data_IF_603174161614
#
_entry.id   IF_603174161614
#
_cell.length_a   1.000
_cell.length_b   1.000
_cell.length_c   1.000
_cell.angle_alpha   90.00
_cell.angle_beta   90.00
_cell.angle_gamma   90.00
#
_symmetry.space_group_name_H-M   'P 1'
#
loop_
_entity.id
_entity.type
_entity.pdbx_description
1 polymer ?
#
# COMPACT_ATOMS: atom_id res chain seq x y z
N UNK A 1 14.10 33.09 59.11
CA UNK A 1 15.44 32.37 58.47
C UNK A 1 14.48 30.54 57.99
N UNK A 2 14.21 30.95 56.63
CA UNK A 2 13.60 29.39 55.54
C UNK A 2 15.03 29.22 55.27
N UNK A 3 15.39 28.18 55.44
CA UNK A 3 16.13 27.14 55.21
C UNK A 3 16.11 26.20 54.12
N UNK A 4 16.25 25.72 53.06
CA UNK A 4 15.21 25.62 51.96
C UNK A 4 15.83 24.20 51.75
N UNK A 5 15.03 23.35 51.09
CA UNK A 5 15.56 22.00 50.64
C UNK A 5 17.08 21.79 49.82
N UNK A 6 17.12 20.75 50.44
CA UNK A 6 18.32 19.35 48.98
C UNK A 6 18.45 18.52 49.28
N UNK A 7 17.48 17.76 48.81
CA UNK A 7 17.11 16.47 48.16
C UNK A 7 17.29 16.36 46.74
N UNK A 8 18.54 15.55 46.63
CA UNK A 8 18.75 15.57 44.79
C UNK A 8 17.65 14.67 44.47
N UNK A 9 17.14 15.04 43.09
CA UNK A 9 15.76 14.30 42.21
C UNK A 9 16.59 13.14 41.52
N UNK A 10 16.74 11.48 41.85
CA UNK A 10 17.34 10.86 41.18
C UNK A 10 16.15 10.99 39.50
N UNK A 11 17.71 11.26 38.95
CA UNK A 11 17.37 10.69 37.37
C UNK A 11 16.23 9.33 37.22
N UNK A 12 15.06 9.67 37.01
CA UNK A 12 13.90 8.45 36.15
C UNK A 12 14.45 8.40 34.68
N UNK A 13 14.86 7.82 34.40
CA UNK A 13 15.35 7.81 32.77
C UNK A 13 13.94 6.89 32.90
N UNK A 14 12.56 7.32 31.89
CA UNK A 14 12.00 6.72 31.42
C UNK A 14 11.91 6.20 30.11
N UNK A 15 12.43 4.91 30.35
CA UNK A 15 12.29 3.59 29.52
C UNK A 15 11.10 3.63 28.57
N UNK A 16 10.67 4.58 27.51
CA UNK A 16 9.73 3.92 26.29
C UNK A 16 9.84 3.09 26.01
N UNK A 17 9.14 1.74 26.69
CA UNK A 17 8.65 0.52 26.16
C UNK A 17 7.92 1.05 24.97
N UNK A 18 9.03 0.79 23.50
CA UNK A 18 8.46 0.80 22.29
C UNK A 18 7.59 -0.70 22.33
N UNK A 19 6.38 -0.10 22.26
CA UNK A 19 5.68 -1.16 21.78
C UNK A 19 5.82 -1.59 20.44
N UNK A 20 5.40 -3.48 20.41
CA UNK A 20 5.75 -3.42 19.14
C UNK A 20 5.02 -3.24 18.24
N UNK A 21 5.17 -2.52 17.34
CA UNK A 21 4.18 -2.18 15.77
C UNK A 21 3.58 -3.32 15.43
N UNK A 22 2.72 -3.72 15.58
CA UNK A 22 1.85 -4.43 15.08
C UNK A 22 2.12 -4.61 13.40
N UNK A 23 3.15 -5.06 12.70
CA UNK A 23 3.10 -5.25 11.34
C UNK A 23 1.59 -6.19 10.91
N UNK A 24 0.38 -5.06 11.13
CA UNK A 24 -0.59 -5.35 10.29
C UNK A 24 -0.19 -5.95 8.84
N UNK A 25 -0.22 -7.30 8.77
CA UNK A 25 0.01 -7.88 7.77
C UNK A 25 -1.24 -8.17 7.10
N UNK A 26 -1.68 -7.14 5.97
CA UNK A 26 -3.07 -6.42 5.51
C UNK A 26 -3.47 -8.28 4.69
N UNK A 27 -4.56 -8.63 4.80
CA UNK A 27 -4.78 -9.72 3.98
C UNK A 27 -4.94 -9.18 3.01
N UNK A 28 -4.40 -10.00 2.01
CA UNK A 28 -4.53 -9.89 0.16
C UNK A 28 -6.12 -10.33 0.26
N UNK A 29 -6.93 -9.67 -0.11
CA UNK A 29 -8.26 -9.47 -0.42
C UNK A 29 -8.30 -10.24 -1.39
N UNK A 30 -7.41 -10.22 -2.66
CA UNK A 30 -7.63 -10.93 -4.10
C UNK A 30 -7.32 -12.31 -3.62
N UNK A 31 -6.12 -12.51 -2.54
CA UNK A 31 -5.97 -14.11 -2.14
C UNK A 31 -6.92 -14.73 -1.55
N UNK A 32 -7.36 -14.19 -0.34
CA UNK A 32 -8.58 -14.30 0.30
C UNK A 32 -9.82 -14.61 -0.67
N UNK A 33 -10.24 -13.91 -1.41
CA UNK A 33 -11.15 -13.97 -2.30
C UNK A 33 -10.92 -14.72 -3.04
N UNK A 34 -10.06 -15.17 -4.40
CA UNK A 34 -9.31 -16.27 -4.76
C UNK A 34 -9.72 -17.87 -3.69
N UNK A 35 -9.17 -17.98 -2.54
CA UNK A 35 -9.37 -18.79 -1.65
C UNK A 35 -10.44 -19.39 -1.57
N UNK A 36 -11.81 -18.32 -1.12
CA UNK A 36 -12.87 -18.53 -1.07
C UNK A 36 -13.90 -19.39 -1.88
N UNK A 37 -13.60 -18.30 -3.50
CA UNK A 37 -14.00 -19.14 -4.45
C UNK A 37 -13.67 -20.37 -4.83
N UNK A 38 -12.82 -21.18 -4.69
CA UNK A 38 -11.86 -22.51 -4.48
C UNK A 38 -12.45 -23.00 -3.89
N UNK A 39 -12.62 -22.87 -2.86
CA UNK A 39 -13.66 -23.35 -1.37
C UNK A 39 -14.85 -23.54 -1.85
N UNK A 40 -15.78 -22.88 -2.75
CA UNK A 40 -17.30 -22.79 -3.52
C UNK A 40 -16.92 -23.70 -4.48
N UNK A 41 -16.38 -23.79 -5.43
CA UNK A 41 -16.01 -25.05 -6.07
C UNK A 41 -15.63 -26.41 -6.10
N UNK A 42 -14.77 -26.81 -4.65
CA UNK A 42 -14.97 -28.04 -3.93
C UNK A 42 -16.65 -28.07 -3.28
N UNK A 43 -16.94 -27.25 -2.57
CA UNK A 43 -18.25 -27.66 -1.78
C UNK A 43 -18.87 -27.83 -2.79
N UNK A 44 -19.34 -27.38 -4.12
CA UNK A 44 -20.07 -27.54 -5.23
C UNK A 44 -20.05 -29.12 -5.95
N UNK A 45 -18.38 -29.78 -5.69
CA UNK A 45 -18.23 -31.15 -6.44
C UNK A 45 -18.52 -31.95 -5.45
N UNK A 46 -18.12 -31.47 -4.06
CA UNK A 46 -18.54 -32.30 -3.07
C UNK A 46 -20.47 -32.87 -3.29
N UNK A 47 -20.96 -31.55 -3.70
CA UNK A 47 -22.30 -31.76 -3.65
C UNK A 47 -22.22 -32.91 -4.66
N UNK A 48 -21.87 -33.01 -5.52
CA UNK A 48 -22.27 -34.11 -6.68
C UNK A 48 -21.76 -35.12 -6.08
N UNK A 49 -20.81 -35.66 -5.58
CA UNK A 49 -20.70 -36.85 -5.22
C UNK A 49 -21.57 -37.19 -4.21
N UNK A 50 -22.29 -36.50 -3.25
CA UNK A 50 -23.66 -36.98 -2.10
C UNK A 50 -24.02 -37.46 -2.87
N UNK A 51 -24.58 -36.84 -4.40
CA UNK A 51 -25.51 -37.33 -5.24
C UNK A 51 -25.17 -38.63 -5.87
N UNK A 52 -24.00 -38.97 -6.03
CA UNK A 52 -23.57 -39.92 -6.79
C UNK A 52 -23.48 -41.42 -5.57
N UNK A 53 -22.96 -41.08 -4.78
CA UNK A 53 -23.74 -41.74 -3.31
C UNK A 53 -24.35 -41.99 -2.68
N UNK A 54 -25.61 -41.05 -2.91
CA UNK A 54 -27.17 -41.50 -2.50
C UNK A 54 -27.03 -40.90 -0.65
N UNK A 55 -26.60 -40.11 -0.36
CA UNK A 55 -26.09 -39.58 0.95
C UNK A 55 -27.11 -39.31 1.55
N UNK A 56 -27.41 -38.89 2.87
CA UNK A 56 -28.69 -38.07 3.68
C UNK A 56 -28.97 -37.23 3.28
N UNK A 57 -30.26 -36.60 3.68
CA UNK A 57 -30.50 -35.31 3.48
C UNK A 57 -29.76 -34.36 4.63
N UNK A 58 -29.56 -34.58 5.53
CA UNK A 58 -28.49 -33.94 6.81
C UNK A 58 -27.30 -33.51 6.12
N UNK A 59 -26.61 -34.37 4.99
CA UNK A 59 -25.17 -33.91 4.33
C UNK A 59 -26.01 -32.71 3.28
N UNK A 60 -26.58 -33.13 2.82
CA UNK A 60 -27.04 -32.49 1.82
C UNK A 60 -27.51 -31.02 2.18
N UNK A 61 -27.91 -30.78 3.39
CA UNK A 61 -28.43 -29.85 3.71
C UNK A 61 -27.23 -28.84 4.60
N UNK A 62 -26.30 -29.47 4.98
CA UNK A 62 -25.18 -29.15 5.55
C UNK A 62 -24.35 -28.68 4.65
N UNK A 63 -24.03 -29.29 3.32
CA UNK A 63 -23.68 -28.59 2.22
C UNK A 63 -24.19 -27.79 1.55
N UNK A 64 -25.71 -27.70 1.51
CA UNK A 64 -26.42 -25.97 0.73
C UNK A 64 -26.20 -24.86 1.81
N UNK A 65 -25.77 -25.37 3.27
CA UNK A 65 -25.60 -24.09 4.44
C UNK A 65 -24.49 -23.67 4.17
N UNK A 66 -23.08 -24.46 3.23
CA UNK A 66 -21.88 -24.26 3.46
C UNK A 66 -21.99 -23.09 2.23
N UNK A 67 -22.73 -24.04 0.93
CA UNK A 67 -22.52 -23.46 -0.04
C UNK A 67 -23.07 -21.54 -0.19
N UNK A 68 -24.38 -21.53 1.23
CA UNK A 68 -24.66 -20.26 1.26
C UNK A 68 -23.89 -19.06 1.77
N UNK A 69 -23.28 -19.49 2.85
CA UNK A 69 -22.54 -18.98 3.40
C UNK A 69 -21.36 -18.19 2.74
N UNK A 70 -20.41 -19.18 1.72
CA UNK A 70 -19.32 -19.51 1.21
C UNK A 70 -19.63 -18.23 -0.36
N UNK A 71 -20.95 -18.07 -0.72
CA UNK A 71 -21.50 -16.96 -1.58
C UNK A 71 -21.59 -15.92 -0.98
N UNK A 72 -22.62 -15.66 0.34
CA UNK A 72 -22.36 -14.51 0.97
C UNK A 72 -21.05 -13.84 1.30
N UNK A 73 -20.05 -15.05 1.67
CA UNK A 73 -18.67 -14.47 1.98
C UNK A 73 -18.05 -13.05 0.67
N UNK A 74 -18.06 -14.19 -0.24
CA UNK A 74 -17.78 -13.75 -1.45
C UNK A 74 -17.97 -12.43 -1.87
N UNK A 75 -19.53 -12.33 -1.95
CA UNK A 75 -20.60 -10.93 -2.24
C UNK A 75 -19.90 -9.91 -1.59
N UNK A 76 -19.58 -10.25 -0.12
CA UNK A 76 -19.25 -8.95 0.58
C UNK A 76 -17.57 -8.93 0.08
N UNK A 77 -16.99 -9.96 0.07
CA UNK A 77 -15.60 -9.52 -0.87
C UNK A 77 -15.57 -9.05 -2.13
N UNK A 78 -16.08 -9.65 -3.19
CA UNK A 78 -16.35 -8.82 -3.99
C UNK A 78 -16.71 -7.20 -4.28
N UNK A 79 -17.67 -6.95 -2.75
CA UNK A 79 -18.23 -5.52 -3.09
C UNK A 79 -17.21 -4.49 -1.93
N UNK A 80 -16.19 -5.30 -1.32
CA UNK A 80 -15.35 -4.72 -0.53
C UNK A 80 -14.31 -3.99 -2.02
N UNK A 81 -13.52 -5.14 -2.40
CA UNK A 81 -12.94 -4.94 -3.64
C UNK A 81 -13.50 -4.01 -4.54
N UNK A 82 -14.34 -4.34 -4.81
CA UNK A 82 -15.01 -2.96 -5.33
C UNK A 82 -15.24 -1.20 -5.19
N UNK A 83 -15.57 -1.76 -4.12
CA UNK A 83 -15.65 -0.27 -3.21
C UNK A 83 -14.11 0.08 -3.27
N UNK A 84 -13.26 -0.95 -3.16
CA UNK A 84 -12.07 0.12 -3.32
C UNK A 84 -10.94 0.35 -4.19
N UNK A 85 -12.05 -0.09 -5.56
CA UNK A 85 -11.66 0.71 -6.57
C UNK A 85 -12.82 1.02 -7.44
N UNK A 86 -13.08 2.12 -6.31
CA UNK A 86 -13.70 3.39 -6.00
C UNK A 86 -12.84 4.55 -7.15
N UNK A 87 -13.62 5.18 -7.62
CA UNK A 87 -13.13 6.07 -9.06
C UNK A 87 -11.91 7.06 -8.68
N UNK A 88 -10.64 6.78 -8.53
CA UNK A 88 -9.74 7.64 -7.87
C UNK A 88 -8.86 8.51 -8.80
N UNK A 89 -8.90 9.19 -9.15
CA UNK A 89 -8.26 9.88 -10.40
C UNK A 89 -6.61 10.33 -10.12
N UNK A 90 -5.93 10.27 -10.86
CA UNK A 90 -4.28 11.08 -11.11
C UNK A 90 -4.50 12.57 -10.51
N UNK A 91 -3.88 13.10 -9.62
CA UNK A 91 -3.95 14.36 -9.62
C UNK A 91 -3.18 15.35 -10.60
N UNK A 92 -3.91 16.04 -10.93
CA UNK A 92 -3.46 16.78 -12.15
C UNK A 92 -2.33 17.86 -12.06
N UNK A 93 -2.32 18.28 -10.50
CA UNK A 93 -1.03 18.85 -9.79
C UNK A 93 -0.07 18.16 -9.49
N UNK A 94 0.04 16.99 -9.81
CA UNK A 94 1.58 16.35 -9.26
C UNK A 94 2.59 16.85 -9.54
N UNK A 95 4.04 17.02 -9.05
CA UNK A 95 4.93 17.61 -9.55
C UNK A 95 5.97 16.85 -10.64
N UNK A 96 6.77 17.28 -11.23
CA UNK A 96 7.56 16.53 -12.43
C UNK A 96 8.90 16.18 -11.52
N UNK A 97 9.45 14.78 -11.64
CA UNK A 97 10.84 14.88 -11.33
C UNK A 97 11.62 15.29 -11.86
N UNK A 98 12.18 16.56 -11.63
CA UNK A 98 12.92 17.28 -12.62
C UNK A 98 14.15 17.86 -11.63
N UNK A 99 15.13 16.97 -11.65
CA UNK A 99 16.08 17.44 -11.36
C UNK A 99 17.63 18.80 -11.48
N UNK A 100 18.23 19.14 -10.49
CA UNK A 100 18.93 20.40 -11.31
C UNK A 100 19.96 19.77 -11.74
N UNK A 101 20.16 19.62 -13.54
CA UNK A 101 21.08 19.05 -14.77
C UNK A 101 20.43 18.11 -15.08
N UNK A 102 19.08 17.74 -14.84
CA UNK A 102 18.69 16.96 -16.08
C UNK A 102 18.51 17.52 -17.49
N UNK A 103 18.52 17.13 -17.74
CA UNK A 103 18.46 17.66 -19.76
C UNK A 103 17.05 17.61 -20.28
N UNK A 104 16.40 16.94 -19.75
CA UNK A 104 14.65 16.56 -20.28
C UNK A 104 13.66 17.53 -19.20
N UNK A 105 14.25 18.33 -19.20
CA UNK A 105 13.19 19.09 -18.20
C UNK A 105 11.76 19.64 -19.25
N UNK A 106 11.08 19.70 -18.25
CA UNK A 106 9.57 20.19 -18.35
C UNK A 106 9.61 21.68 -18.46
N UNK A 107 9.14 22.55 -19.48
CA UNK A 107 9.00 23.90 -19.17
C UNK A 107 8.13 24.19 -18.06
N UNK A 108 8.19 25.34 -17.36
CA UNK A 108 7.56 25.87 -16.45
C UNK A 108 7.19 25.14 -15.46
N UNK A 109 7.45 23.97 -14.85
CA UNK A 109 7.71 23.26 -13.99
C UNK A 109 9.08 23.73 -13.06
N UNK A 110 8.67 23.06 -11.49
CA UNK A 110 9.86 23.41 -10.64
C UNK A 110 11.16 22.62 -11.26
N UNK A 111 12.25 22.80 -10.78
CA UNK A 111 13.55 21.73 -10.63
C UNK A 111 13.86 22.05 -9.37
N UNK A 112 14.07 20.81 -8.78
CA UNK A 112 14.46 20.09 -7.57
C UNK A 112 15.88 20.67 -7.33
N UNK A 113 16.33 20.81 -6.33
CA UNK A 113 18.25 20.39 -6.03
C UNK A 113 18.25 19.01 -5.15
N UNK A 114 16.86 18.98 -4.31
CA UNK A 114 17.85 18.07 -3.70
C UNK A 114 16.01 17.06 -3.58
N UNK A 115 15.97 15.38 -3.94
CA UNK A 115 15.27 14.58 -3.74
C UNK A 115 13.97 14.92 -2.83
N UNK A 116 14.75 15.20 -1.56
CA UNK A 116 13.45 15.03 -0.54
C UNK A 116 12.29 16.18 -0.92
N UNK A 117 12.87 17.34 -1.37
CA UNK A 117 12.20 18.48 -1.61
C UNK A 117 10.72 17.76 -2.97
N UNK A 118 11.53 17.01 -3.81
CA UNK A 118 10.23 16.74 -4.58
C UNK A 118 9.63 15.64 -4.21
N UNK A 119 9.76 14.41 -2.99
CA UNK A 119 9.59 13.52 -2.18
C UNK A 119 8.06 14.54 -1.40
N UNK A 120 8.74 15.77 -0.83
CA UNK A 120 7.82 16.11 0.16
C UNK A 120 6.44 16.78 -0.58
N UNK A 121 7.06 17.19 -1.83
CA UNK A 121 5.40 17.95 -2.27
C UNK A 121 5.15 16.91 -2.95
N UNK A 122 5.44 15.73 -3.20
CA UNK A 122 4.81 14.65 -4.17
C UNK A 122 3.80 14.18 -2.96
N UNK A 123 4.19 13.82 -1.74
CA UNK A 123 3.32 13.06 -0.31
C UNK A 123 2.52 14.40 -0.32
N UNK A 124 2.71 15.32 -0.16
CA UNK A 124 1.33 16.52 0.14
C UNK A 124 0.44 16.92 -1.03
N UNK A 125 0.97 16.54 -2.40
CA UNK A 125 -0.45 16.29 -3.04
C UNK A 125 -1.20 14.93 -2.80
N UNK A 126 -0.56 13.85 -2.75
CA UNK A 126 -0.74 12.52 -2.64
C UNK A 126 -2.47 12.99 -1.70
N UNK A 127 -1.53 13.35 -0.04
CA UNK A 127 -2.39 14.00 0.81
C UNK A 127 -3.51 14.71 0.79
N UNK A 128 -3.64 15.50 -0.22
CA UNK A 128 -4.14 16.53 0.16
C UNK A 128 -5.39 16.38 -1.00
N UNK A 129 -5.06 15.52 -1.88
CA UNK A 129 -6.46 14.10 -2.60
C UNK A 129 -6.70 12.73 -1.99
N UNK A 130 -6.65 12.94 -0.66
CA UNK A 130 -6.28 11.42 -0.04
C UNK A 130 -6.27 10.44 -0.63
N UNK A 131 -5.24 10.02 -1.35
CA UNK A 131 -5.31 9.28 -2.12
C UNK A 131 -4.35 8.09 -0.75
N UNK A 132 -4.48 6.95 -0.48
CA UNK A 132 -3.73 5.89 0.05
C UNK A 132 -2.51 5.99 -1.11
N UNK A 133 -1.22 6.36 -0.21
CA UNK A 133 0.09 6.84 -0.96
C UNK A 133 0.31 4.57 -1.06
N UNK A 134 0.64 4.02 -0.04
CA UNK A 134 0.51 2.24 -0.38
C UNK A 134 -0.41 1.74 -1.56
N UNK A 135 -1.14 2.02 -1.78
CA UNK A 135 -2.03 1.73 -3.29
C UNK A 135 -1.63 2.47 -4.12
N UNK A 136 -1.19 3.76 -4.61
CA UNK A 136 -1.64 4.63 -5.45
C UNK A 136 -0.06 5.27 -5.94
N UNK A 137 0.91 4.93 -5.00
CA UNK A 137 2.19 5.90 -5.36
C UNK A 137 2.97 5.39 -7.12
N UNK A 138 2.39 4.49 -7.18
CA UNK A 138 2.50 3.45 -8.45
C UNK A 138 2.50 4.90 -9.75
N UNK A 139 1.09 4.70 -9.99
CA UNK A 139 0.25 5.53 -10.52
C UNK A 139 0.65 6.84 -10.91
N UNK A 140 0.85 7.52 -9.70
CA UNK A 140 0.80 8.81 -9.76
C UNK A 140 2.30 9.41 -9.84
N UNK A 141 3.30 8.33 -9.28
CA UNK A 141 4.82 8.41 -9.66
C UNK A 141 5.06 8.57 -10.96
N UNK A 142 4.54 7.32 -11.94
CA UNK A 142 4.45 7.45 -13.47
C UNK A 142 4.26 8.38 -13.67
N UNK A 143 3.48 9.39 -13.79
CA UNK A 143 2.77 10.25 -14.23
C UNK A 143 3.99 11.81 -13.99
N UNK A 144 4.65 11.79 -12.93
CA UNK A 144 5.83 12.44 -12.43
C UNK A 144 7.02 12.42 -13.13
N UNK A 145 7.03 11.32 -13.52
CA UNK A 145 8.59 10.93 -14.89
C UNK A 145 8.39 10.41 -15.97
N UNK A 146 7.10 10.68 -16.61
CA UNK A 146 6.48 10.44 -17.36
C UNK A 146 7.66 11.61 -18.64
N UNK A 147 7.63 11.73 -18.54
CA UNK A 147 8.33 12.96 -19.48
C UNK A 147 9.83 13.07 -19.78
N UNK A 148 10.30 11.91 -19.11
CA UNK A 148 11.69 11.69 -18.99
C UNK A 148 11.63 9.86 -19.38
N UNK A 149 12.37 9.51 -20.63
CA UNK A 149 12.53 8.41 -21.09
C UNK A 149 13.75 6.93 -20.21
N UNK A 150 14.69 7.84 -19.37
CA UNK A 150 15.45 7.28 -18.56
C UNK A 150 15.08 7.32 -17.37
N UNK A 151 14.48 8.34 -16.28
CA UNK A 151 13.58 7.96 -15.44
C UNK A 151 12.18 6.50 -15.55
N UNK A 152 11.82 6.80 -16.64
CA UNK A 152 10.55 5.63 -17.09
C UNK A 152 11.28 4.59 -17.44
N UNK A 153 11.74 4.71 -18.05
CA UNK A 153 12.89 3.13 -18.06
C UNK A 153 13.53 2.30 -16.86
N UNK A 154 13.84 3.44 -16.07
CA UNK A 154 14.37 3.18 -14.73
C UNK A 154 13.30 2.12 -13.91
N UNK A 155 12.12 3.18 -13.98
CA UNK A 155 11.07 2.81 -13.25
C UNK A 155 10.52 1.30 -13.58
N UNK A 156 10.18 1.32 -14.60
CA UNK A 156 10.39 -0.28 -15.00
C UNK A 156 11.03 -1.08 -14.40
N UNK A 157 12.65 -0.88 -14.38
CA UNK A 157 13.03 -1.69 -14.20
C UNK A 157 13.57 -2.16 -12.33
N UNK A 158 13.19 -0.98 -11.79
CA UNK A 158 13.37 -1.14 -10.29
C UNK A 158 12.41 -1.16 -9.12
N UNK A 159 11.26 -0.70 -10.16
CA UNK A 159 9.93 -0.55 -9.00
C UNK A 159 8.55 -0.80 -9.46
N UNK A 160 8.65 -1.00 -10.58
CA UNK A 160 6.74 -1.22 -11.34
C UNK A 160 6.46 -2.78 -11.01
N UNK A 161 5.75 -3.43 -10.17
CA UNK A 161 5.27 -4.30 -10.06
C UNK A 161 6.15 -4.76 -8.68
N UNK A 162 6.97 -4.52 -8.05
CA UNK A 162 7.70 -4.75 -7.03
C UNK A 162 7.19 -4.94 -5.73
N UNK A 163 5.48 -4.84 -5.61
CA UNK A 163 4.67 -4.70 -4.50
C UNK A 163 5.38 -4.11 -3.31
N UNK A 164 6.15 -3.28 -3.90
CA UNK A 164 6.65 -2.08 -2.43
C UNK A 164 5.59 -1.44 -2.07
N UNK A 165 5.78 -1.15 -0.48
CA UNK A 165 5.18 0.15 -0.01
C UNK A 165 5.51 1.15 -0.05
N UNK A 166 4.67 2.89 0.02
CA UNK A 166 5.35 3.88 -0.02
C UNK A 166 6.66 4.37 0.62
N UNK A 167 6.97 3.93 1.94
CA UNK A 167 8.48 3.91 2.15
C UNK A 167 9.35 3.26 1.77
N UNK A 168 9.25 1.82 1.09
CA UNK A 168 10.58 1.07 0.61
C UNK A 168 10.52 1.68 -0.92
N UNK A 169 9.72 2.04 -1.23
CA UNK A 169 10.08 2.84 -2.99
C UNK A 169 10.37 4.23 -2.79
N UNK A 170 10.08 5.14 -1.94
CA UNK A 170 10.49 6.29 -1.57
C UNK A 170 11.77 6.56 -1.22
N UNK A 171 12.56 4.95 -0.33
CA UNK A 171 14.10 4.96 -0.16
C UNK A 171 14.96 4.32 -1.57
N UNK A 172 14.21 3.32 -2.48
CA UNK A 172 14.95 3.70 -3.96
C UNK A 172 14.72 4.86 -4.74
N UNK A 173 14.04 5.40 -4.47
CA UNK A 173 13.92 6.84 -5.15
C UNK A 173 14.73 7.69 -4.80
N UNK A 174 15.00 8.18 -3.37
CA UNK A 174 16.50 8.74 -2.51
C UNK A 174 17.62 8.16 -2.66
N UNK A 175 17.78 6.84 -3.02
CA UNK A 175 18.90 6.44 -3.39
C UNK A 175 19.33 6.58 -4.97
N UNK A 176 18.47 6.40 -6.00
CA UNK A 176 18.63 6.85 -7.12
C UNK A 176 18.91 8.16 -7.38
N UNK A 177 18.09 9.07 -7.20
CA UNK A 177 17.53 10.22 -7.39
C UNK A 177 18.46 11.59 -6.10
N UNK A 178 18.84 11.25 -5.19
CA UNK A 178 19.26 11.94 -4.01
C UNK A 178 21.15 12.52 -3.94
N UNK A 179 21.55 11.54 -5.35
CA UNK A 179 23.08 11.86 -4.61
C UNK A 179 23.86 11.49 -3.62
N UNK A 180 24.88 12.16 -3.36
CA UNK A 180 25.47 11.73 -2.13
C UNK A 180 25.04 13.61 -0.85
N UNK A 181 23.85 13.93 -1.73
CA UNK A 181 23.69 14.82 -0.65
C UNK A 181 22.62 14.69 0.40
N UNK A 182 22.21 13.08 0.41
CA UNK A 182 21.48 12.33 1.52
C UNK A 182 22.01 12.01 2.86
N UNK A 183 23.01 12.34 2.98
CA UNK A 183 23.76 11.93 4.25
C UNK A 183 24.74 13.34 4.94
N UNK A 184 23.65 14.29 5.14
CA UNK A 184 24.40 15.19 6.26
C UNK A 184 23.01 15.56 7.22
#
# INVERSE_FOLDING_TARGET
NMVEEDTPMEDTESVLESKPKATMVRPNYEEALAAAQNDLVKTLDEFKQLILTSATNEEFEANEKRQALLTRVIERMEKAVSVKKKDWSIPPNLPSLQMQGDTDTVANKPIYVTIDRFVEAFDTIMRQHELDLDLRWEACFVTSIQHSVDKTTWFKKQLEGQKLDWSQARSIIEQQFGGDFTLQ
#
